data_IF_458238732848
#
_entry.id   IF_458238732848
#
_cell.length_a   1.000
_cell.length_b   1.000
_cell.length_c   1.000
_cell.angle_alpha   90.00
_cell.angle_beta   90.00
_cell.angle_gamma   90.00
#
_symmetry.space_group_name_H-M   'P 1'
#
loop_
_entity.id
_entity.type
_entity.pdbx_description
1 polymer ?
#
# COMPACT_ATOMS: atom_id res chain seq x y z
N UNK A 1 3.02 -12.86 -0.60
CA UNK A 1 2.02 -13.51 -1.26
C UNK A 1 2.12 -14.13 -2.24
N UNK A 2 2.21 -15.03 -2.59
CA UNK A 2 2.31 -15.80 -4.39
C UNK A 2 0.99 -15.72 -4.66
N UNK A 3 1.30 -16.11 -6.28
CA UNK A 3 0.27 -16.12 -6.74
C UNK A 3 0.26 -18.02 -7.28
N UNK A 4 -1.02 -18.95 -6.80
CA UNK A 4 -0.65 -19.99 -6.89
C UNK A 4 -1.46 -20.75 -7.88
N UNK A 5 -2.70 -19.95 -8.24
CA UNK A 5 -3.00 -20.67 -9.76
C UNK A 5 -2.46 -20.74 -11.14
N UNK A 6 -2.52 -21.79 -11.68
CA UNK A 6 -1.67 -22.11 -12.80
C UNK A 6 -2.09 -21.43 -13.96
N UNK A 7 -3.79 -21.28 -14.07
CA UNK A 7 -4.17 -20.50 -14.84
C UNK A 7 -3.49 -18.50 -14.98
N UNK A 8 -3.30 -18.09 -13.78
CA UNK A 8 -3.52 -17.08 -13.71
C UNK A 8 -1.48 -16.83 -13.35
N UNK A 9 -0.77 -18.16 -13.22
CA UNK A 9 0.90 -17.78 -13.89
C UNK A 9 1.12 -17.71 -15.00
N UNK A 10 0.35 -18.75 -16.11
CA UNK A 10 -0.03 -18.60 -17.58
C UNK A 10 -0.31 -16.94 -18.17
N UNK A 11 -1.36 -16.65 -17.79
CA UNK A 11 -1.91 -15.03 -18.40
C UNK A 11 -0.40 -14.53 -18.06
N UNK A 12 0.26 -14.73 -16.93
CA UNK A 12 1.27 -13.50 -16.45
C UNK A 12 2.26 -14.16 -17.54
N UNK A 13 3.17 -14.97 -17.79
CA UNK A 13 3.59 -15.39 -18.60
C UNK A 13 3.23 -15.17 -20.15
N UNK A 14 2.08 -15.00 -20.62
CA UNK A 14 1.61 -14.66 -22.04
C UNK A 14 1.80 -13.43 -21.98
N UNK A 15 1.64 -12.35 -20.86
CA UNK A 15 2.10 -11.06 -21.23
C UNK A 15 3.43 -10.61 -21.06
N UNK A 16 4.59 -11.62 -21.13
CA UNK A 16 5.90 -11.33 -20.94
C UNK A 16 5.74 -11.02 -19.80
N UNK A 17 5.04 -11.60 -18.15
CA UNK A 17 5.48 -10.91 -16.70
C UNK A 17 6.29 -12.43 -16.57
N UNK A 18 7.23 -11.62 -15.25
CA UNK A 18 7.57 -12.84 -14.30
C UNK A 18 6.24 -13.92 -14.07
N UNK A 19 6.39 -14.87 -13.51
CA UNK A 19 5.17 -15.60 -13.37
C UNK A 19 5.06 -15.52 -11.73
N UNK A 20 5.86 -15.08 -11.21
CA UNK A 20 5.25 -14.23 -9.39
C UNK A 20 5.33 -12.75 -9.74
N UNK A 21 4.65 -12.10 -8.97
CA UNK A 21 4.89 -10.39 -9.28
C UNK A 21 5.44 -9.96 -7.99
N UNK A 22 6.45 -9.12 -8.32
CA UNK A 22 7.68 -8.45 -7.36
C UNK A 22 6.83 -7.85 -6.26
N UNK A 23 7.22 -8.18 -4.80
CA UNK A 23 6.84 -8.66 -3.90
C UNK A 23 7.92 -6.86 -3.06
N UNK A 24 7.31 -6.26 -2.90
CA UNK A 24 7.72 -4.66 -2.66
C UNK A 24 7.54 -4.72 -1.13
N UNK A 25 8.79 -4.27 0.14
CA UNK A 25 8.43 -4.20 1.45
C UNK A 25 8.94 -2.53 1.67
N UNK A 26 8.25 -1.45 1.71
CA UNK A 26 8.33 -0.34 1.98
C UNK A 26 8.87 -0.19 3.04
N UNK A 27 10.13 0.65 3.95
CA UNK A 27 10.47 0.90 4.94
C UNK A 27 11.50 1.71 4.79
N UNK A 28 11.11 2.77 5.72
CA UNK A 28 12.16 4.05 5.44
C UNK A 28 13.47 3.26 6.31
N UNK A 29 13.54 2.89 7.49
CA UNK A 29 14.97 2.49 8.54
C UNK A 29 15.35 1.34 7.69
N UNK A 30 14.75 0.45 7.01
CA UNK A 30 15.45 -0.24 6.47
C UNK A 30 15.24 -1.95 7.42
N UNK A 31 14.82 -1.38 8.62
CA UNK A 31 14.38 -2.40 10.12
C UNK A 31 13.81 -3.47 9.56
N UNK A 32 14.31 -4.33 9.13
CA UNK A 32 13.26 -5.39 8.37
C UNK A 32 14.28 -6.78 9.26
N UNK A 33 13.53 -7.67 9.73
CA UNK A 33 14.39 -8.80 10.41
C UNK A 33 14.12 -9.88 9.16
N UNK A 34 15.82 -10.29 8.95
CA UNK A 34 16.23 -10.93 8.18
C UNK A 34 15.66 -12.63 8.09
N UNK A 35 14.82 -13.30 9.28
CA UNK A 35 13.95 -13.86 9.13
C UNK A 35 12.74 -14.75 9.23
N UNK A 36 11.85 -12.98 8.52
CA UNK A 36 10.80 -13.06 8.08
C UNK A 36 10.63 -14.10 7.01
N UNK A 37 9.31 -15.13 7.30
CA UNK A 37 9.33 -16.30 6.21
C UNK A 37 9.00 -15.23 4.47
N UNK A 38 9.00 -13.86 4.33
CA UNK A 38 9.06 -13.30 3.63
C UNK A 38 10.53 -13.28 2.66
N UNK A 39 11.49 -13.34 2.98
CA UNK A 39 12.74 -14.23 2.51
C UNK A 39 12.53 -15.80 1.77
N UNK A 40 11.90 -16.44 2.40
CA UNK A 40 11.55 -17.55 2.05
C UNK A 40 10.86 -18.17 0.90
N UNK A 41 10.28 -16.97 0.37
CA UNK A 41 9.68 -17.35 -0.89
C UNK A 41 9.72 -16.74 -1.94
N UNK A 42 9.80 -17.54 -3.43
CA UNK A 42 10.30 -17.95 -4.27
C UNK A 42 9.81 -16.33 -5.54
N UNK A 43 10.11 -15.42 -5.43
CA UNK A 43 9.72 -14.36 -6.02
C UNK A 43 10.47 -12.84 -6.11
N UNK A 44 10.54 -12.06 -7.09
CA UNK A 44 11.42 -11.00 -6.79
C UNK A 44 10.81 -10.64 -5.95
N UNK A 45 12.27 -9.46 -5.12
CA UNK A 45 11.81 -9.22 -3.50
C UNK A 45 12.97 -8.04 -4.21
N UNK A 46 12.12 -6.31 -3.12
CA UNK A 46 12.35 -5.43 -3.71
C UNK A 46 11.99 -4.96 -2.43
N UNK A 47 12.78 -3.56 -2.11
CA UNK A 47 13.48 -2.68 -1.01
C UNK A 47 12.91 -1.29 -1.33
N UNK A 48 12.08 -0.82 -1.19
CA UNK A 48 11.85 0.43 -1.42
C UNK A 48 12.27 1.48 0.13
N UNK A 49 13.21 2.58 0.04
CA UNK A 49 14.06 2.73 1.58
C UNK A 49 14.37 4.19 0.95
N UNK A 50 14.94 4.87 2.19
CA UNK A 50 15.57 5.85 2.36
C UNK A 50 16.92 5.73 1.94
N UNK A 51 17.93 6.46 2.11
CA UNK A 51 19.60 5.95 2.45
C UNK A 51 19.55 5.48 3.21
N UNK A 52 19.59 6.28 4.65
CA UNK A 52 19.50 5.46 5.98
C UNK A 52 19.19 3.84 5.98
N UNK A 53 18.06 3.77 5.43
CA UNK A 53 17.42 2.19 5.29
C UNK A 53 18.52 1.45 4.11
N UNK A 54 18.78 1.61 2.99
CA UNK A 54 19.54 1.21 2.25
C UNK A 54 20.98 0.91 2.67
N UNK A 55 21.54 2.02 3.60
CA UNK A 55 22.97 1.07 3.89
C UNK A 55 22.88 0.01 5.07
N UNK A 56 21.54 -0.35 5.88
CA UNK A 56 21.54 -1.57 6.32
C UNK A 56 21.58 -2.69 5.59
N UNK A 57 21.28 -2.57 4.08
CA UNK A 57 20.89 -4.12 3.47
C UNK A 57 21.70 -3.74 2.02
N UNK A 58 22.39 -2.85 1.75
CA UNK A 58 23.92 -3.10 0.59
C UNK A 58 24.88 -4.40 0.76
N UNK A 59 25.05 -4.85 1.99
CA UNK A 59 25.77 -5.84 2.19
C UNK A 59 25.37 -7.13 2.24
N UNK A 60 23.75 -7.22 2.44
CA UNK A 60 23.01 -8.17 3.18
C UNK A 60 22.43 -8.93 2.09
N UNK A 61 22.31 -10.07 1.68
CA UNK A 61 21.28 -10.90 1.19
C UNK A 61 19.94 -10.65 1.39
N UNK A 62 19.19 -10.71 0.23
CA UNK A 62 17.32 -10.44 0.72
C UNK A 62 16.57 -10.07 -0.16
N UNK A 63 17.05 -8.71 -1.06
CA UNK A 63 16.60 -8.00 -2.12
C UNK A 63 17.29 -8.09 -3.34
N UNK A 64 16.78 -8.73 -4.20
CA UNK A 64 16.76 -8.32 -5.70
C UNK A 64 17.04 -6.90 -6.24
N UNK A 65 16.34 -6.41 -5.67
CA UNK A 65 16.70 -4.52 -5.92
C UNK A 65 16.45 -3.85 -4.31
N UNK A 66 17.09 -2.66 -4.51
CA UNK A 66 17.09 -1.78 -3.78
C UNK A 66 17.20 -0.36 -4.07
N UNK A 67 15.41 0.11 -3.93
CA UNK A 67 15.21 1.57 -4.20
C UNK A 67 15.58 2.59 -3.08
N UNK A 68 16.31 3.43 -3.60
CA UNK A 68 16.53 4.57 -2.65
C UNK A 68 15.70 5.37 -2.90
N UNK A 69 15.19 6.34 -1.88
CA UNK A 69 14.01 7.15 -2.32
C UNK A 69 14.58 8.43 -1.82
N UNK A 70 13.90 9.27 -1.57
CA UNK A 70 14.18 11.06 -1.45
C UNK A 70 12.99 10.79 -0.35
N UNK A 71 13.76 11.59 0.90
CA UNK A 71 12.86 11.72 2.26
C UNK A 71 11.89 13.29 2.10
N UNK A 72 10.55 12.80 2.87
CA UNK A 72 10.35 13.94 3.25
C UNK A 72 10.43 14.18 4.89
N UNK A 73 10.49 15.51 5.22
CA UNK A 73 10.06 16.04 6.93
C UNK A 73 8.67 15.43 7.50
N UNK A 74 8.49 14.88 8.73
CA UNK A 74 7.57 13.97 8.84
C UNK A 74 6.86 15.33 9.30
N UNK A 75 5.63 16.11 9.25
CA UNK A 75 5.42 17.34 9.55
C UNK A 75 4.43 17.38 10.45
N UNK A 76 4.14 15.97 11.26
CA UNK A 76 3.35 15.32 12.84
C UNK A 76 5.02 15.58 13.77
N UNK A 77 6.01 15.77 13.27
CA UNK A 77 7.08 15.46 14.43
C UNK A 77 7.65 17.34 14.61
N UNK A 78 7.06 17.95 15.73
CA UNK A 78 7.43 19.71 15.91
C UNK A 78 8.57 19.30 16.57
N UNK A 79 8.97 17.77 17.31
CA UNK A 79 10.17 17.92 18.54
C UNK A 79 10.98 16.78 17.54
N UNK A 80 12.16 17.33 17.40
CA UNK A 80 13.37 16.48 17.25
C UNK A 80 13.05 15.07 18.02
N UNK A 81 13.83 13.51 17.49
CA UNK A 81 14.31 13.45 15.80
C UNK A 81 13.32 13.41 14.70
N UNK A 82 13.12 14.47 13.97
CA UNK A 82 12.23 14.38 12.19
C UNK A 82 12.91 12.38 12.00
N UNK A 83 11.43 12.30 12.02
CA UNK A 83 11.47 10.81 11.30
C UNK A 83 11.56 10.69 9.82
N UNK A 84 12.32 10.77 9.03
CA UNK A 84 12.69 10.87 7.62
C UNK A 84 10.93 9.90 7.07
N UNK A 85 10.62 10.34 5.99
CA UNK A 85 9.54 9.89 5.15
C UNK A 85 9.91 9.50 3.78
N UNK A 86 9.05 8.29 3.59
CA UNK A 86 9.14 8.21 2.11
C UNK A 86 8.39 9.10 1.13
N UNK A 87 9.11 9.79 0.21
CA UNK A 87 8.34 10.93 -0.94
C UNK A 87 7.60 9.82 -1.59
N UNK A 88 6.30 9.51 -1.44
CA UNK A 88 5.60 8.78 -2.00
C UNK A 88 4.67 9.14 -3.36
N UNK A 89 4.79 10.65 -3.89
CA UNK A 89 4.67 10.63 -5.22
C UNK A 89 5.72 10.40 -5.74
N UNK A 90 7.28 10.84 -5.44
CA UNK A 90 8.51 9.84 -6.44
C UNK A 90 8.40 8.94 -6.33
N UNK A 91 8.34 7.95 -5.04
CA UNK A 91 8.30 6.78 -5.36
C UNK A 91 7.26 5.88 -6.27
N UNK A 92 6.42 6.02 -6.45
CA UNK A 92 5.53 5.73 -7.36
C UNK A 92 5.94 5.82 -9.03
N UNK A 93 6.59 7.03 -9.17
CA UNK A 93 7.12 7.33 -10.16
C UNK A 93 8.38 6.78 -10.83
N UNK A 94 9.23 6.26 -9.75
CA UNK A 94 9.91 5.52 -10.00
C UNK A 94 9.43 4.09 -10.18
N UNK A 95 8.59 3.15 -9.34
CA UNK A 95 8.05 1.99 -9.66
C UNK A 95 7.37 2.06 -10.92
N UNK A 96 7.07 3.12 -11.26
CA UNK A 96 6.28 3.17 -13.02
C UNK A 96 7.38 3.31 -13.61
N UNK A 97 9.12 3.96 -13.60
CA UNK A 97 9.65 3.91 -14.72
C UNK A 97 10.33 2.36 -14.25
N UNK A 98 10.09 2.02 -13.46
CA UNK A 98 10.69 0.20 -13.11
C UNK A 98 10.03 -0.55 -13.60
N UNK A 99 8.80 -0.25 -14.60
CA UNK A 99 7.91 -1.14 -15.21
C UNK A 99 6.80 -1.70 -14.23
N UNK A 100 6.30 -1.21 -12.85
CA UNK A 100 5.30 -1.03 -11.89
C UNK A 100 4.28 -1.16 -12.58
N UNK A 101 3.40 -1.57 -13.57
CA UNK A 101 2.12 -0.16 -13.69
C UNK A 101 1.13 -0.75 -12.34
N UNK A 102 0.76 -1.60 -12.17
CA UNK A 102 -0.18 -1.97 -11.14
C UNK A 102 0.37 -1.99 -9.77
N UNK A 103 -0.09 -1.38 -9.00
CA UNK A 103 0.60 -2.07 -7.44
C UNK A 103 -1.06 -2.29 -6.63
N UNK A 104 -0.40 -3.53 -5.57
CA UNK A 104 -1.28 -3.66 -4.85
C UNK A 104 -0.96 -3.24 -3.36
N UNK A 105 -1.31 -3.00 -2.90
CA UNK A 105 -0.89 -2.21 -1.29
C UNK A 105 -2.04 -2.94 -0.29
N UNK A 106 -1.21 -4.02 0.59
CA UNK A 106 -1.57 -5.12 1.63
C UNK A 106 -1.85 -4.19 2.63
N UNK A 107 -1.63 -2.68 2.92
CA UNK A 107 -1.78 -2.41 4.45
C UNK A 107 -0.13 -1.94 4.69
N UNK A 108 -0.33 -2.09 6.06
CA UNK A 108 -0.31 -1.28 6.53
C UNK A 108 -0.80 0.42 7.00
N UNK A 109 -1.89 0.39 7.94
CA UNK A 109 -2.72 1.72 8.14
C UNK A 109 -1.85 3.22 7.60
N UNK A 110 -1.00 2.93 7.87
CA UNK A 110 0.15 4.15 7.75
C UNK A 110 0.68 4.51 6.27
N UNK A 111 0.73 3.25 6.23
CA UNK A 111 0.94 3.20 4.26
C UNK A 111 -0.08 3.72 3.65
N UNK A 112 -1.07 3.24 3.72
CA UNK A 112 -2.43 3.37 3.40
C UNK A 112 -2.38 5.04 3.54
N UNK A 113 -2.95 5.71 4.38
CA UNK A 113 -2.77 6.87 5.18
C UNK A 113 -2.10 7.47 3.96
N UNK A 114 -0.89 7.42 4.11
CA UNK A 114 0.17 8.35 3.15
C UNK A 114 -0.22 8.26 1.52
N UNK A 115 -0.61 7.17 1.08
CA UNK A 115 -0.91 7.00 -0.34
C UNK A 115 -2.75 7.77 -0.65
N UNK A 116 -3.07 7.46 0.28
CA UNK A 116 -4.60 8.51 0.24
C UNK A 116 -4.16 9.98 0.41
N UNK A 117 -3.48 10.14 1.20
CA UNK A 117 -3.21 11.70 1.26
C UNK A 117 -2.63 12.78 -0.23
N UNK A 118 -2.01 11.96 -1.16
CA UNK A 118 -2.00 11.93 -2.77
C UNK A 118 -2.59 11.42 -3.18
N UNK A 119 -3.96 10.98 -3.06
CA UNK A 119 -4.71 10.50 -4.04
C UNK A 119 -4.56 9.54 -4.52
N UNK A 120 -3.36 8.85 -4.34
CA UNK A 120 -3.04 7.48 -5.24
C UNK A 120 -3.67 5.80 -5.03
N UNK A 121 -4.55 6.04 -4.94
CA UNK A 121 -5.24 4.46 -4.23
C UNK A 121 -6.78 4.70 -5.24
N UNK A 122 -6.92 3.84 -6.58
CA UNK A 122 -7.93 3.95 -7.25
C UNK A 122 -9.27 2.54 -6.67
N UNK A 123 -8.62 1.55 -6.31
CA UNK A 123 -9.55 1.03 -5.95
C UNK A 123 -9.20 0.03 -4.76
N UNK A 124 -10.15 -0.55 -3.70
CA UNK A 124 -10.06 -0.42 -2.07
C UNK A 124 -10.69 -1.33 -2.21
N UNK A 125 -10.43 -2.65 -1.69
CA UNK A 125 -10.80 -4.39 -1.36
C UNK A 125 -11.07 -3.79 0.42
N UNK A 126 -11.98 -4.48 0.73
CA UNK A 126 -12.14 -4.80 2.53
C UNK A 126 -12.79 -6.07 2.02
N UNK A 127 -12.65 -6.91 3.24
CA UNK A 127 -13.45 -7.63 3.68
C UNK A 127 -13.78 -7.55 5.48
N UNK A 128 -15.12 -7.50 5.75
CA UNK A 128 -15.65 -7.44 7.18
C UNK A 128 -15.89 -8.70 7.56
N UNK A 129 -15.17 -8.97 8.59
CA UNK A 129 -15.49 -10.27 9.02
C UNK A 129 -16.08 -10.69 10.82
N UNK A 130 -16.97 -11.48 10.88
CA UNK A 130 -17.70 -11.76 11.85
C UNK A 130 -16.95 -11.73 13.30
N UNK A 131 -15.92 -10.44 13.87
CA UNK A 131 -15.02 -10.33 14.47
C UNK A 131 -14.81 -8.92 15.38
N UNK A 132 -15.55 -8.72 16.86
CA UNK A 132 -15.62 -8.09 17.05
C UNK A 132 -14.23 -7.50 18.38
N UNK A 133 -12.85 -6.82 17.75
CA UNK A 133 -11.77 -6.62 18.42
C UNK A 133 -12.27 -5.77 19.15
N UNK A 134 -12.75 -4.19 18.74
CA UNK A 134 -12.42 -2.93 19.65
C UNK A 134 -11.47 -2.73 20.95
N UNK A 135 -11.45 -2.06 21.38
CA UNK A 135 -10.00 -1.10 21.80
C UNK A 135 -9.55 0.28 21.82
N UNK A 136 -9.47 1.25 22.00
CA UNK A 136 -8.62 2.43 21.84
C UNK A 136 -7.79 2.09 20.88
N UNK A 137 -6.74 1.10 20.91
CA UNK A 137 -5.84 0.90 20.50
C UNK A 137 -6.09 -0.49 19.66
N UNK A 138 -7.12 -0.43 18.85
CA UNK A 138 -7.23 -1.42 17.81
C UNK A 138 -6.73 -1.05 16.48
N UNK A 139 -5.98 -1.57 15.60
CA UNK A 139 -5.50 -1.10 14.47
C UNK A 139 -6.74 -1.09 13.25
N UNK A 140 -6.57 0.47 12.42
CA UNK A 140 -7.39 0.92 11.86
C UNK A 140 -6.73 0.92 10.15
N UNK A 141 -8.03 0.52 9.63
CA UNK A 141 -7.24 0.06 7.96
C UNK A 141 -6.70 1.52 7.61
N UNK A 142 -6.95 2.39 8.39
CA UNK A 142 -6.55 4.03 7.81
C UNK A 142 -5.73 4.32 8.87
N UNK A 143 -4.66 4.38 9.38
CA UNK A 143 -3.97 4.95 10.33
C UNK A 143 -2.78 6.20 10.15
N UNK A 144 -3.21 7.70 10.29
CA UNK A 144 -2.85 8.66 10.29
C UNK A 144 -2.85 9.75 11.78
N UNK A 145 -1.32 10.27 11.74
CA UNK A 145 -1.11 10.95 12.92
C UNK A 145 -2.89 12.33 12.67
N UNK A 146 -2.84 12.58 11.66
CA UNK A 146 -4.60 13.48 11.20
C UNK A 146 -5.32 12.84 10.21
N UNK A 147 -6.69 12.49 10.51
CA UNK A 147 -7.33 12.24 9.91
C UNK A 147 -7.78 13.37 8.43
N UNK A 148 -8.87 13.24 7.87
CA UNK A 148 -8.94 13.94 6.76
C UNK A 148 -10.62 14.68 7.40
N UNK A 149 -10.19 15.76 7.35
CA UNK A 149 -11.71 16.54 7.17
C UNK A 149 -12.78 15.76 6.73
N UNK A 150 -13.95 16.10 7.10
CA UNK A 150 -14.81 15.31 6.19
C UNK A 150 -15.75 15.34 4.91
N UNK A 151 -15.37 17.33 5.01
CA UNK A 151 -15.29 17.65 3.59
C UNK A 151 -14.02 17.55 2.89
N UNK A 152 -13.25 17.19 3.01
CA UNK A 152 -11.76 16.40 1.93
C UNK A 152 -11.52 15.02 1.64
N UNK A 153 -12.61 14.03 2.99
CA UNK A 153 -12.08 12.34 2.92
C UNK A 153 -12.29 12.35 1.80
N UNK A 154 -11.74 11.41 0.90
CA UNK A 154 -11.67 10.64 -0.20
C UNK A 154 -13.61 9.92 -0.45
N UNK A 155 -14.13 10.44 -1.39
CA UNK A 155 -15.42 9.32 -1.60
C UNK A 155 -15.18 8.15 -2.44
N UNK A 156 -15.80 6.82 -2.11
CA UNK A 156 -15.47 5.72 -3.12
C UNK A 156 -17.13 5.25 -2.77
N UNK A 157 -16.81 4.85 -4.45
CA UNK A 157 -18.22 4.75 -4.77
C UNK A 157 -18.73 2.92 -4.63
N UNK A 158 -19.34 2.19 -4.02
CA UNK A 158 -19.56 0.62 -4.12
C UNK A 158 -19.87 -0.04 -5.22
N UNK A 159 -19.07 -0.82 -5.63
CA UNK A 159 -19.06 -1.38 -6.79
C UNK A 159 -19.67 -3.00 -7.00
N UNK A 160 -19.31 -3.76 -5.54
CA UNK A 160 -20.14 -4.64 -5.19
C UNK A 160 -19.58 -4.88 -3.68
N UNK A 161 -20.77 -6.03 -3.59
CA UNK A 161 -20.87 -6.66 -1.95
C UNK A 161 -21.29 -7.97 -2.10
N UNK A 162 -20.82 -8.98 -1.89
CA UNK A 162 -20.58 -9.84 -1.95
C UNK A 162 -19.98 -11.09 -0.49
N UNK A 163 -21.17 -11.73 -0.41
CA UNK A 163 -21.28 -12.06 1.45
C UNK A 163 -20.70 -13.57 0.65
N UNK A 164 -19.88 -14.04 1.45
CA UNK A 164 -18.90 -15.57 1.87
C UNK A 164 -18.82 -15.83 3.11
N UNK A 165 -19.55 -17.04 3.05
CA UNK A 165 -19.98 -17.37 4.58
C UNK A 165 -20.24 -16.68 5.22
N UNK A 166 -19.59 -16.41 6.83
CA UNK A 166 -19.99 -14.86 7.70
C UNK A 166 -19.58 -14.02 7.21
N UNK A 167 -18.67 -14.11 6.07
CA UNK A 167 -18.04 -12.48 5.58
C UNK A 167 -18.94 -11.93 4.55
N UNK A 168 -18.19 -10.54 4.25
CA UNK A 168 -18.99 -9.56 3.05
C UNK A 168 -17.20 -8.92 2.60
N UNK A 169 -17.75 -9.71 1.14
CA UNK A 169 -16.21 -8.99 0.57
C UNK A 169 -16.87 -7.33 -0.25
N UNK A 170 -16.25 -6.38 -0.14
CA UNK A 170 -16.50 -5.05 -0.72
C UNK A 170 -15.69 -4.96 -1.09
N UNK A 171 -16.11 -4.19 -2.60
CA UNK A 171 -15.14 -3.67 -3.65
C UNK A 171 -15.85 -2.13 -3.56
N UNK A 172 -15.09 -1.07 -3.53
CA UNK A 172 -15.50 0.35 -3.81
C UNK A 172 -14.13 0.68 -4.95
N UNK A 173 -14.46 1.71 -5.55
CA UNK A 173 -13.26 2.63 -6.70
C UNK A 173 -13.69 3.84 -5.94
N UNK A 174 -12.14 4.69 -6.31
CA UNK A 174 -12.48 6.18 -6.44
C UNK A 174 -13.94 6.64 -6.80
N UNK A 175 -14.32 7.77 -6.37
CA UNK A 175 -15.78 8.28 -6.65
C UNK A 175 -14.58 9.60 -7.54
N UNK A 176 -15.17 9.99 -8.96
CA UNK A 176 -14.87 10.93 -9.78
C UNK A 176 -15.33 12.11 -8.89
N UNK A 177 -14.54 13.15 -8.87
CA UNK A 177 -15.10 14.47 -8.48
C UNK A 177 -16.63 14.84 -9.87
N UNK A 178 -17.82 14.61 -9.09
CA UNK A 178 -18.68 14.79 -9.94
C UNK A 178 -18.61 16.50 -9.68
N UNK A 179 -18.34 17.41 -10.56
CA UNK A 179 -18.99 19.20 -10.61
C UNK A 179 -19.89 19.10 -9.63
N UNK A 180 -20.11 19.86 -8.72
CA UNK A 180 -21.21 20.25 -7.99
C UNK A 180 -22.12 20.70 -8.45
N UNK A 181 -22.88 20.10 -8.66
CA UNK A 181 -24.18 20.32 -9.51
C UNK A 181 -25.76 19.68 -9.15
N UNK A 182 -26.34 20.42 -8.39
CA UNK A 182 -27.65 20.80 -8.18
C UNK A 182 -28.27 19.49 -7.17
N UNK A 183 -28.10 20.50 -6.05
CA UNK A 183 -29.23 19.56 -4.97
C UNK A 183 -30.58 19.13 -5.69
N UNK A 184 -30.91 17.75 -5.79
CA UNK A 184 -32.66 17.37 -6.27
C UNK A 184 -32.41 17.13 -4.69
N UNK A 185 -33.56 18.27 -4.18
CA UNK A 185 -34.15 18.07 -3.84
C UNK A 185 -35.91 16.95 -3.86
N UNK A 186 -36.42 15.80 -2.27
CA UNK A 186 -37.22 15.26 -2.88
C UNK A 186 -38.30 15.74 -2.92
#
# INVERSE_FOLDING_TARGET
>A
MGVYDSALIQAREDRGQSPQPAQIIASASGAIAPDLGFFQQDCPRWLLTTPQGAERWGNQPGFDRILIMPTIADPSTAIAPVRPLIDWSKALGKLKAEGIAHLAILGGGTLVAALLAINAIDEWHVTLCPLLIGGENAPTPVDGSQGFPASQAPRLRLKSARPVGDEVFLYYVRAEDSPSGGAETP
#
